data_IF_917793918534
#
_entry.id   IF_917793918534
#
_cell.length_a   1.000
_cell.length_b   1.000
_cell.length_c   1.000
_cell.angle_alpha   90.00
_cell.angle_beta   90.00
_cell.angle_gamma   90.00
#
_symmetry.space_group_name_H-M   'P 1'
#
loop_
_entity.id
_entity.type
_entity.pdbx_description
1 polymer ?
#
# COMPACT_ATOMS: atom_id res chain seq x y z
N UNK A 1 -40.52 31.97 -6.65
CA UNK A 1 -39.19 32.52 -5.99
C UNK A 1 -38.72 32.11 -4.40
N UNK A 2 -37.80 30.92 -4.59
CA UNK A 2 -37.59 30.72 -3.21
C UNK A 2 -35.89 30.09 -3.54
N UNK A 3 -34.86 30.82 -3.50
CA UNK A 3 -33.45 30.40 -3.16
C UNK A 3 -33.12 29.38 -1.75
N UNK A 4 -33.11 28.24 -2.89
CA UNK A 4 -32.04 27.50 -1.54
C UNK A 4 -30.88 27.28 -1.71
N UNK A 5 -30.09 28.12 -0.79
CA UNK A 5 -28.95 28.68 -0.16
C UNK A 5 -27.70 26.83 -0.16
N UNK A 6 -26.95 26.64 -1.04
CA UNK A 6 -26.19 25.94 -0.91
C UNK A 6 -25.05 26.05 0.21
N UNK A 7 -25.33 25.04 1.11
CA UNK A 7 -24.17 25.31 2.41
C UNK A 7 -23.19 24.08 1.73
N UNK A 8 -21.80 24.40 0.92
CA UNK A 8 -20.96 23.78 0.85
C UNK A 8 -20.33 23.95 2.04
N UNK A 9 -20.25 22.44 2.71
CA UNK A 9 -19.64 21.85 3.92
C UNK A 9 -17.97 21.83 3.03
N UNK A 10 -16.55 22.62 4.23
CA UNK A 10 -15.58 22.67 3.48
C UNK A 10 -15.13 21.28 4.34
N UNK A 11 -14.96 20.07 3.37
CA UNK A 11 -13.81 19.24 3.87
C UNK A 11 -12.74 19.66 2.64
N UNK A 12 -11.68 20.61 2.86
CA UNK A 12 -11.35 21.05 2.43
C UNK A 12 -9.29 19.59 1.71
N UNK A 13 -10.21 18.87 1.26
CA UNK A 13 -9.00 17.63 0.39
C UNK A 13 -9.01 18.09 -0.99
N UNK A 14 -8.53 18.27 -1.65
CA UNK A 14 -8.52 18.77 -3.54
C UNK A 14 -8.44 16.83 -3.74
N UNK A 15 -9.97 17.25 -4.53
CA UNK A 15 -10.06 16.03 -5.28
C UNK A 15 -9.36 15.00 -6.16
N UNK A 16 -7.96 15.97 -6.65
CA UNK A 16 -6.62 15.51 -7.69
C UNK A 16 -5.89 14.52 -6.59
N UNK A 17 -5.97 14.47 -5.28
CA UNK A 17 -5.19 13.49 -4.81
C UNK A 17 -5.91 12.57 -4.35
N UNK A 18 -7.49 12.22 -4.21
CA UNK A 18 -8.15 10.96 -3.83
C UNK A 18 -8.05 10.39 -5.19
N UNK A 19 -8.06 10.87 -6.43
CA UNK A 19 -7.67 10.38 -7.84
C UNK A 19 -6.86 8.95 -7.75
N UNK A 20 -5.71 9.81 -7.38
CA UNK A 20 -4.06 9.39 -7.39
C UNK A 20 -4.61 7.88 -6.28
N UNK A 21 -4.74 8.28 -4.95
CA UNK A 21 -5.26 6.96 -3.69
C UNK A 21 -5.82 5.99 -4.56
N UNK A 22 -7.45 6.57 -5.12
CA UNK A 22 -8.08 5.62 -5.45
C UNK A 22 -7.78 4.55 -6.72
N UNK A 23 -7.10 5.12 -7.35
CA UNK A 23 -6.09 4.23 -8.48
C UNK A 23 -6.02 3.02 -7.77
N UNK A 24 -4.89 3.06 -6.53
CA UNK A 24 -4.45 1.98 -5.88
C UNK A 24 -5.05 1.48 -4.70
N UNK A 25 -6.54 2.00 -4.67
CA UNK A 25 -7.89 1.07 -3.93
C UNK A 25 -8.17 -0.06 -4.58
N UNK A 26 -8.70 0.70 -5.84
CA UNK A 26 -9.65 -0.14 -6.82
C UNK A 26 -8.35 -1.00 -7.76
N UNK A 27 -7.31 -1.63 -7.47
CA UNK A 27 -6.77 -2.53 -7.72
C UNK A 27 -7.47 -4.08 -7.34
N UNK A 28 -8.14 -4.54 -8.03
CA UNK A 28 -9.03 -5.78 -7.10
C UNK A 28 -8.54 -6.53 -6.94
N UNK A 29 -8.16 -6.30 -5.41
CA UNK A 29 -8.00 -7.39 -4.73
C UNK A 29 -8.86 -8.85 -4.38
N UNK A 30 -9.27 -9.46 -5.89
CA UNK A 30 -9.95 -10.66 -5.94
C UNK A 30 -8.86 -11.60 -4.81
N UNK A 31 -9.51 -12.28 -4.03
CA UNK A 31 -9.14 -12.96 -3.52
C UNK A 31 -8.51 -12.92 -1.99
N UNK A 32 -9.13 -12.60 -1.13
CA UNK A 32 -8.29 -12.99 0.32
C UNK A 32 -9.66 -13.60 0.88
N UNK A 33 -10.11 -14.72 0.52
CA UNK A 33 -10.68 -15.76 1.72
C UNK A 33 -10.31 -16.08 2.47
N UNK A 34 -11.01 -16.72 3.65
CA UNK A 34 -10.14 -17.22 4.89
C UNK A 34 -9.51 -16.57 5.72
N UNK A 35 -9.65 -15.72 6.42
CA UNK A 35 -8.36 -15.78 7.65
C UNK A 35 -8.66 -17.43 8.47
N UNK A 36 -8.01 -17.69 7.82
CA UNK A 36 -7.39 -18.84 9.06
C UNK A 36 -7.10 -18.40 10.69
N UNK A 37 -8.08 -19.14 11.21
CA UNK A 37 -8.26 -18.97 12.79
C UNK A 37 -6.93 -19.76 12.94
N UNK A 38 -5.97 -18.88 13.70
CA UNK A 38 -4.58 -20.16 14.59
C UNK A 38 -4.80 -19.52 15.61
N UNK A 39 -5.44 -21.17 16.42
CA UNK A 39 -5.78 -21.12 17.66
C UNK A 39 -4.85 -21.87 17.82
N UNK A 40 -3.75 -21.54 18.22
CA UNK A 40 -2.31 -22.28 18.49
C UNK A 40 -2.04 -21.68 20.08
N UNK A 41 -2.73 -22.81 21.19
CA UNK A 41 -2.33 -22.90 22.47
C UNK A 41 -0.76 -23.42 22.40
N UNK A 42 -0.37 -22.15 23.35
CA UNK A 42 0.92 -22.05 23.21
C UNK A 42 1.23 -21.83 24.60
N UNK A 43 1.75 -22.42 25.96
CA UNK A 43 1.68 -22.47 27.22
C UNK A 43 2.32 -21.13 28.30
N UNK A 44 1.39 -20.56 29.16
CA UNK A 44 2.20 -19.68 30.07
C UNK A 44 3.48 -20.20 30.72
N UNK A 45 4.39 -19.18 30.26
CA UNK A 45 5.82 -19.13 31.69
C UNK A 45 5.58 -17.88 32.19
N UNK A 46 5.42 -17.99 33.60
CA UNK A 46 5.44 -16.77 34.36
C UNK A 46 6.86 -16.29 34.14
N UNK A 47 6.60 -14.83 34.14
CA UNK A 47 7.88 -14.02 34.49
C UNK A 47 7.28 -12.76 35.33
N UNK A 48 7.83 -12.97 36.55
CA UNK A 48 7.45 -11.88 37.59
C UNK A 48 8.95 -11.31 37.28
N UNK A 49 8.26 -9.76 37.59
CA UNK A 49 9.03 -8.84 37.34
C UNK A 49 8.53 -7.17 37.22
N UNK A 50 8.21 -6.61 38.19
CA UNK A 50 8.10 -5.41 38.14
C UNK A 50 7.70 -4.01 37.14
N UNK A 51 6.53 -3.48 37.62
CA UNK A 51 5.95 -2.33 37.20
C UNK A 51 6.71 -1.42 36.18
N UNK A 52 6.78 -1.13 35.11
CA UNK A 52 6.62 -0.04 34.68
C UNK A 52 5.12 0.39 33.87
N UNK A 53 4.60 1.52 34.29
CA UNK A 53 3.28 2.07 34.02
C UNK A 53 3.36 2.56 32.13
N UNK A 54 3.34 1.60 31.73
CA UNK A 54 3.10 1.40 29.72
C UNK A 54 1.83 2.12 29.92
N UNK A 55 1.60 3.81 30.16
CA UNK A 55 0.24 4.26 29.47
C UNK A 55 0.15 3.80 28.37
N UNK A 56 -1.01 2.95 28.44
CA UNK A 56 -1.23 3.24 26.85
C UNK A 56 -2.62 3.93 26.78
N UNK A 57 -2.10 4.97 26.10
CA UNK A 57 -2.41 6.04 25.42
C UNK A 57 -3.33 5.39 24.37
N UNK A 58 -4.13 4.86 23.88
CA UNK A 58 -4.53 4.07 23.22
C UNK A 58 -5.71 5.70 22.86
N UNK A 59 -5.20 6.85 22.40
CA UNK A 59 -5.57 7.77 21.61
C UNK A 59 -6.66 6.89 19.84
N UNK A 60 -7.18 6.71 20.60
CA UNK A 60 -8.06 6.43 18.77
C UNK A 60 -7.70 7.25 17.82
N UNK A 61 -6.92 7.42 16.91
CA UNK A 61 -6.10 8.01 15.78
C UNK A 61 -7.87 8.26 15.06
N UNK A 62 -8.54 9.36 14.99
CA UNK A 62 -9.59 9.82 14.30
C UNK A 62 -9.72 9.48 12.55
N UNK A 63 -10.92 8.88 11.97
CA UNK A 63 -11.13 8.33 10.47
C UNK A 63 -9.97 9.16 9.77
N UNK A 64 -10.49 10.84 10.01
CA UNK A 64 -9.85 11.85 9.28
C UNK A 64 -8.00 11.84 8.92
N UNK A 65 -7.82 11.62 10.64
CA UNK A 65 -6.34 12.21 10.61
C UNK A 65 -5.64 10.74 10.08
N UNK A 66 -6.21 9.53 9.73
CA UNK A 66 -6.16 8.33 9.63
C UNK A 66 -5.65 8.79 7.61
N UNK A 67 -6.83 9.36 7.31
CA UNK A 67 -6.83 9.34 5.60
C UNK A 67 -5.78 10.33 5.66
N UNK A 68 -5.67 11.55 6.47
CA UNK A 68 -4.71 12.73 6.10
C UNK A 68 -3.19 11.99 6.11
N UNK A 69 -2.86 11.30 6.74
CA UNK A 69 -1.68 10.34 6.96
C UNK A 69 -1.12 9.69 5.70
N UNK A 70 -2.58 8.88 5.71
CA UNK A 70 -2.23 7.60 4.34
C UNK A 70 -1.98 8.84 2.58
N UNK A 71 -2.79 9.48 2.81
CA UNK A 71 -3.07 10.09 1.52
C UNK A 71 -1.11 10.70 1.65
N UNK A 72 -0.25 11.47 2.84
CA UNK A 72 0.81 11.75 3.13
C UNK A 72 1.56 11.24 2.49
N UNK A 73 1.94 9.76 2.83
CA UNK A 73 2.18 8.84 2.51
C UNK A 73 2.38 8.31 1.18
N UNK A 74 1.24 8.07 0.55
CA UNK A 74 0.97 7.83 -0.34
C UNK A 74 1.64 8.37 -1.48
N UNK A 75 1.72 10.30 -1.34
CA UNK A 75 1.66 10.94 -1.80
C UNK A 75 3.46 11.25 -2.17
N UNK A 76 4.00 11.05 -0.83
CA UNK A 76 5.05 10.64 -0.87
C UNK A 76 6.30 9.44 -1.69
N UNK A 77 5.90 8.43 -1.40
CA UNK A 77 5.93 7.03 -2.24
C UNK A 77 5.87 7.52 -3.46
N UNK A 78 4.82 8.11 -3.99
CA UNK A 78 4.54 8.54 -5.39
C UNK A 78 5.47 9.47 -5.74
N UNK A 79 5.47 10.60 -5.66
CA UNK A 79 6.46 11.71 -5.71
C UNK A 79 8.00 10.86 -5.61
N UNK A 80 8.38 10.85 -5.12
CA UNK A 80 10.10 10.22 -4.64
C UNK A 80 9.68 8.77 -5.30
N UNK A 81 9.26 8.29 -6.02
CA UNK A 81 9.62 7.47 -6.52
C UNK A 81 10.07 5.94 -5.52
N UNK A 82 10.63 5.78 -4.44
CA UNK A 82 11.45 5.19 -3.42
C UNK A 82 10.57 3.99 -3.25
N UNK A 83 9.40 3.83 -3.76
CA UNK A 83 8.83 1.77 -3.56
C UNK A 83 9.77 1.61 -4.45
N UNK A 84 10.93 1.55 -5.68
CA UNK A 84 11.51 1.35 -6.53
C UNK A 84 13.26 0.60 -5.58
N UNK A 85 12.72 1.20 -4.94
CA UNK A 85 14.26 0.54 -3.85
C UNK A 85 13.96 -0.46 -2.96
N UNK A 86 14.60 -1.69 -3.03
CA UNK A 86 14.39 -2.93 -3.19
C UNK A 86 14.55 -3.26 -0.95
N UNK A 87 15.06 -2.30 -0.76
CA UNK A 87 15.38 -1.98 0.90
C UNK A 87 14.13 -1.47 1.32
N UNK A 88 12.92 -0.82 0.95
CA UNK A 88 12.22 0.12 1.54
C UNK A 88 11.21 -0.25 2.45
N UNK A 89 11.35 0.56 3.65
CA UNK A 89 11.17 -0.25 5.17
C UNK A 89 9.65 0.82 5.57
N UNK A 90 8.98 0.35 6.21
CA UNK A 90 8.05 1.65 7.06
C UNK A 90 8.85 2.50 8.06
N UNK A 91 9.66 2.26 8.75
CA UNK A 91 10.44 2.81 9.60
C UNK A 91 11.44 4.35 8.52
N UNK A 92 11.94 3.85 7.40
CA UNK A 92 12.77 4.89 6.38
C UNK A 92 11.54 5.83 5.97
N UNK A 93 10.21 5.55 5.67
CA UNK A 93 8.93 6.30 5.31
C UNK A 93 8.82 7.43 6.36
N UNK A 94 8.61 6.56 7.57
CA UNK A 94 8.23 7.25 9.02
C UNK A 94 9.40 8.29 9.17
N UNK A 95 10.95 8.24 9.03
CA UNK A 95 11.71 9.31 9.41
C UNK A 95 11.52 10.13 8.11
N UNK A 96 11.26 10.15 7.23
CA UNK A 96 10.84 11.13 5.83
C UNK A 96 10.05 11.79 6.23
N UNK A 97 8.83 11.48 6.19
CA UNK A 97 7.37 11.97 6.37
C UNK A 97 6.78 12.58 8.01
N UNK A 98 7.80 12.20 8.79
CA UNK A 98 7.79 12.75 10.54
C UNK A 98 6.73 12.17 10.95
N UNK A 99 5.70 11.15 10.28
CA UNK A 99 4.71 10.50 10.94
C UNK A 99 5.66 8.78 11.44
N UNK A 100 4.78 8.35 12.65
CA UNK A 100 5.46 6.98 13.31
C UNK A 100 4.94 5.88 12.85
N UNK A 101 6.10 5.11 12.71
CA UNK A 101 5.50 3.63 11.53
C UNK A 101 4.05 2.90 12.32
N UNK A 102 3.83 3.28 13.29
CA UNK A 102 2.59 2.59 13.74
C UNK A 102 1.43 3.31 13.17
N UNK A 103 1.46 4.69 13.22
CA UNK A 103 0.16 5.41 12.76
C UNK A 103 0.30 4.87 10.99
N UNK A 104 1.15 4.78 10.36
CA UNK A 104 1.74 4.45 8.88
C UNK A 104 1.16 3.39 8.87
N UNK A 105 1.31 2.16 9.49
CA UNK A 105 0.99 1.03 9.12
C UNK A 105 -0.83 0.69 9.96
N UNK A 106 -1.00 1.46 10.85
CA UNK A 106 -2.36 1.52 11.45
C UNK A 106 -3.32 1.96 9.78
N UNK A 107 -3.11 3.47 9.40
CA UNK A 107 -3.90 4.12 8.80
C UNK A 107 -4.14 3.07 7.07
N UNK A 108 -2.98 2.59 6.64
CA UNK A 108 -2.99 1.64 5.63
C UNK A 108 -3.68 0.59 6.04
N UNK A 109 -3.24 -0.02 6.89
CA UNK A 109 -4.25 -1.30 7.04
C UNK A 109 -5.73 -0.86 7.19
N UNK A 110 -6.32 0.35 8.12
CA UNK A 110 -7.52 0.47 8.24
C UNK A 110 -8.12 1.28 6.86
N UNK A 111 -7.19 1.63 6.02
CA UNK A 111 -8.37 2.41 5.24
C UNK A 111 -8.28 1.50 3.94
N UNK A 112 -7.03 0.67 3.39
CA UNK A 112 -6.63 0.02 2.39
C UNK A 112 -6.88 -1.63 2.29
N UNK A 113 -7.13 -1.64 3.99
CA UNK A 113 -6.80 -3.01 3.92
C UNK A 113 -5.77 -3.95 3.64
N UNK A 114 -4.65 -3.14 3.59
CA UNK A 114 -3.21 -3.76 3.30
C UNK A 114 -2.29 -3.33 3.99
N UNK A 115 -1.25 -4.25 4.00
CA UNK A 115 -0.19 -4.02 4.79
C UNK A 115 1.15 -3.08 4.15
N UNK A 116 1.81 -2.48 4.42
CA UNK A 116 2.58 -1.50 3.98
C UNK A 116 3.54 -2.15 2.78
N UNK A 117 4.05 -3.87 3.58
CA UNK A 117 4.56 -4.52 2.18
C UNK A 117 3.71 -4.51 0.81
N UNK A 118 2.41 -4.96 1.01
CA UNK A 118 1.42 -5.16 -0.36
C UNK A 118 0.66 -3.47 -0.79
N UNK A 119 1.29 -2.70 -0.24
CA UNK A 119 0.59 -1.66 -0.85
C UNK A 119 2.50 -1.12 -1.84
N UNK A 120 3.30 -1.28 -1.22
CA UNK A 120 4.91 -1.10 -2.11
C UNK A 120 4.73 -2.11 -3.62
N UNK A 121 4.57 -3.24 -3.18
CA UNK A 121 4.10 -4.21 -4.69
C UNK A 121 3.23 -3.26 -5.56
N UNK A 122 1.78 -3.49 -4.58
CA UNK A 122 0.52 -3.19 -5.77
C UNK A 122 1.59 -1.63 -6.54
N UNK A 123 2.37 -0.97 -5.79
CA UNK A 123 3.05 0.24 -6.52
C UNK A 123 4.13 -0.19 -7.91
N UNK A 124 4.66 -1.08 -7.44
CA UNK A 124 5.78 -1.44 -8.52
C UNK A 124 5.03 -2.32 -9.45
N UNK A 125 4.05 -3.39 -9.70
CA UNK A 125 3.11 -4.56 -10.46
C UNK A 125 2.65 -3.24 -11.26
N UNK A 126 2.18 -2.18 -10.56
CA UNK A 126 1.31 -0.73 -11.52
C UNK A 126 2.23 0.29 -12.42
N UNK A 127 3.65 0.04 -12.08
CA UNK A 127 4.77 0.90 -12.60
C UNK A 127 5.24 -0.14 -13.74
N UNK A 128 5.38 -1.37 -13.23
CA UNK A 128 5.76 -2.40 -14.64
C UNK A 128 4.37 -2.60 -15.92
N UNK A 129 3.15 -2.71 -15.24
CA UNK A 129 2.38 -2.80 -15.81
C UNK A 129 2.40 -1.71 -17.18
N UNK A 130 2.61 -0.52 -16.84
CA UNK A 130 2.62 1.02 -17.63
C UNK A 130 4.15 0.46 -18.38
N UNK A 131 5.39 -0.18 -17.73
CA UNK A 131 6.27 -0.12 -18.50
C UNK A 131 6.15 -1.06 -19.69
N UNK A 132 5.12 -2.22 -19.35
CA UNK A 132 4.75 -2.86 -20.69
C UNK A 132 4.33 -2.55 -21.53
N UNK A 133 2.93 -1.83 -21.36
CA UNK A 133 2.73 -1.03 -22.34
C UNK A 133 3.52 0.13 -23.50
N UNK A 134 4.05 0.58 -23.17
CA UNK A 134 4.87 1.59 -23.06
C UNK A 134 6.39 0.43 -24.06
N UNK A 135 5.99 -0.56 -24.42
CA UNK A 135 6.54 -1.02 -25.16
C UNK A 135 8.54 -1.65 -24.51
N UNK A 136 8.27 -1.12 -23.46
CA UNK A 136 9.95 -1.57 -22.15
C UNK A 136 10.39 -2.75 -23.20
N UNK A 137 9.76 -3.64 -23.13
CA UNK A 137 9.95 -5.64 -23.13
C UNK A 137 10.61 -5.60 -24.92
N UNK A 138 10.52 -4.32 -25.63
CA UNK A 138 10.94 -4.29 -26.85
C UNK A 138 12.60 -4.30 -26.71
N UNK A 139 13.05 -4.03 -25.45
CA UNK A 139 14.53 -3.64 -25.00
C UNK A 139 14.89 -4.34 -23.48
N UNK A 140 13.89 -4.91 -22.78
CA UNK A 140 14.38 -5.33 -21.33
C UNK A 140 13.42 -6.91 -21.23
N UNK A 141 13.93 -7.23 -20.67
CA UNK A 141 12.99 -9.32 -20.30
C UNK A 141 12.22 -8.39 -19.26
N UNK A 142 11.33 -9.43 -18.86
CA UNK A 142 10.25 -9.07 -17.86
C UNK A 142 10.90 -8.87 -16.73
N UNK A 143 11.79 -9.48 -16.11
CA UNK A 143 12.49 -9.54 -15.08
C UNK A 143 13.23 -8.66 -15.06
N UNK A 144 14.10 -8.03 -16.06
CA UNK A 144 14.56 -6.80 -15.77
C UNK A 144 14.10 -5.69 -15.44
N UNK A 145 12.76 -5.44 -16.00
CA UNK A 145 11.74 -4.66 -15.78
C UNK A 145 11.38 -4.77 -14.16
N UNK A 146 11.07 -5.89 -13.90
CA UNK A 146 10.76 -6.15 -12.25
C UNK A 146 12.10 -5.60 -11.31
N UNK A 147 13.42 -5.88 -12.01
CA UNK A 147 14.08 -5.61 -10.97
C UNK A 147 14.36 -4.01 -11.03
N UNK A 148 14.12 -3.08 -11.99
CA UNK A 148 14.45 -1.67 -11.90
C UNK A 148 13.26 -1.39 -11.42
N UNK A 149 12.11 -2.02 -11.19
CA UNK A 149 10.96 -1.66 -10.34
C UNK A 149 11.45 -1.75 -8.64
N UNK A 150 12.05 -2.59 -8.41
CA UNK A 150 12.75 -2.95 -7.07
C UNK A 150 12.01 -4.03 -6.21
N UNK A 151 12.06 -5.63 -7.29
CA UNK A 151 11.78 -6.45 -6.95
C UNK A 151 13.05 -7.39 -7.50
N UNK A 152 13.42 -7.90 -5.97
CA UNK A 152 14.78 -8.48 -5.87
C UNK A 152 14.71 -9.85 -6.00
N UNK A 153 14.00 -10.68 -6.26
CA UNK A 153 13.89 -12.08 -7.12
C UNK A 153 12.92 -12.13 -8.24
N UNK A 154 13.04 -13.06 -8.93
CA UNK A 154 12.00 -13.24 -10.07
C UNK A 154 10.82 -13.91 -9.26
N UNK A 155 11.10 -14.85 -8.03
CA UNK A 155 9.57 -15.44 -7.69
C UNK A 155 8.98 -14.59 -6.75
N UNK A 156 9.64 -13.06 -6.33
CA UNK A 156 9.04 -12.34 -5.77
C UNK A 156 7.66 -11.21 -6.26
N UNK A 157 8.75 -11.08 -7.52
CA UNK A 157 7.76 -10.41 -8.39
C UNK A 157 6.44 -11.55 -8.97
N UNK A 158 6.97 -12.58 -9.63
CA UNK A 158 5.70 -13.61 -9.97
C UNK A 158 4.83 -13.71 -8.63
N UNK A 159 5.14 -13.75 -7.79
CA UNK A 159 4.15 -14.13 -6.56
C UNK A 159 3.24 -13.12 -6.91
N UNK A 160 3.62 -11.61 -6.24
CA UNK A 160 2.96 -10.38 -6.39
C UNK A 160 2.10 -9.72 -7.17
N UNK A 161 2.59 -9.96 -8.97
CA UNK A 161 1.82 -10.03 -10.04
C UNK A 161 1.03 -10.80 -10.01
N UNK A 162 0.80 -11.96 -9.59
CA UNK A 162 -0.39 -13.22 -9.51
C UNK A 162 -1.20 -13.17 -8.38
N UNK A 163 -0.68 -12.25 -7.35
CA UNK A 163 -1.37 -11.98 -6.55
C UNK A 163 -2.70 -10.77 -6.98
N UNK A 164 -2.00 -9.66 -7.50
CA UNK A 164 -2.92 -8.84 -7.67
C UNK A 164 -3.27 -8.51 -9.00
N UNK A 165 -3.15 -9.38 -10.34
CA UNK A 165 -3.59 -9.60 -11.34
C UNK A 165 -4.43 -10.59 -11.67
N UNK A 166 -4.00 -11.63 -11.15
CA UNK A 166 -4.79 -13.12 -10.81
C UNK A 166 -4.14 -13.84 -12.07
N UNK A 167 -2.93 -13.24 -12.75
CA UNK A 167 -2.80 -14.11 -14.10
C UNK A 167 -0.79 -13.81 -14.27
N UNK A 168 -0.89 -14.32 -14.93
CA UNK A 168 0.90 -14.45 -15.50
C UNK A 168 0.97 -12.85 -15.69
N UNK A 169 2.94 -11.89 -15.58
CA UNK A 169 3.07 -11.08 -16.50
C UNK A 169 2.70 -11.10 -18.16
N UNK A 170 3.04 -12.38 -18.65
CA UNK A 170 3.29 -12.78 -20.04
C UNK A 170 2.15 -12.81 -20.07
N UNK A 171 1.14 -13.48 -19.47
CA UNK A 171 -0.67 -13.31 -20.07
C UNK A 171 -1.57 -12.02 -19.99
N UNK A 172 -0.67 -11.48 -18.91
CA UNK A 172 -1.47 -10.20 -18.68
C UNK A 172 -1.54 -9.17 -19.76
N UNK A 173 0.30 -9.18 -20.56
CA UNK A 173 1.04 -8.43 -21.25
C UNK A 173 -0.17 -8.75 -22.96
N UNK A 174 -0.24 -10.30 -22.90
CA UNK A 174 -1.08 -10.71 -24.48
C UNK A 174 -2.14 -10.32 -24.33
N UNK A 175 -3.52 -10.17 -23.18
CA UNK A 175 -4.61 -9.44 -22.98
C UNK A 175 -4.47 -8.34 -23.42
N UNK A 176 -3.64 -7.66 -23.02
CA UNK A 176 -3.44 -6.18 -23.05
C UNK A 176 -3.18 -5.33 -23.70
N UNK A 177 -1.61 -6.27 -24.77
CA UNK A 177 -1.33 -5.78 -26.18
C UNK A 177 -2.01 -5.87 -26.86
N UNK A 178 -3.00 -4.35 -27.42
CA UNK A 178 -3.59 -4.09 -29.00
C UNK A 178 -2.26 -4.02 -30.25
#
# INVERSE_FOLDING_TARGET
MKNYSEQEEHSGVPKSCWGRVLRYLMIPFKVFGKRRDVTGQGEKQSCRGEADKCVNTRSSLSRTDMEGYCEKVVAYLQESEIYKEPDISVAYVAKATGISSTIISQSINTLLGKNFFNLINGMRVEKIKRMLLDGCQNKYSIEQIARMCGFRSRSSFYLAFNKIEGMTPTEWLKKNKK
#
